data_IF_109548951625
#
_entry.id   IF_109548951625
#
_cell.length_a   1.000
_cell.length_b   1.000
_cell.length_c   1.000
_cell.angle_alpha   90.00
_cell.angle_beta   90.00
_cell.angle_gamma   90.00
#
_symmetry.space_group_name_H-M   'P 1'
#
loop_
_entity.id
_entity.type
_entity.pdbx_description
1 polymer ?
#
# COMPACT_ATOMS: atom_id res chain seq x y z
N UNK A 1 -8.39 -5.50 12.02
CA UNK A 1 -8.66 -4.12 11.66
C UNK A 1 -8.42 -3.76 10.45
N UNK A 2 -9.45 -3.41 10.06
CA UNK A 2 -9.50 -2.57 8.64
C UNK A 2 -8.92 -0.70 8.77
N UNK A 3 -8.06 -0.32 7.35
CA UNK A 3 -7.67 0.84 8.11
C UNK A 3 -8.32 2.19 8.55
N UNK A 4 -7.97 2.77 9.49
CA UNK A 4 -8.42 3.83 10.67
C UNK A 4 -9.57 4.81 9.80
N UNK A 5 -10.59 5.00 10.35
CA UNK A 5 -11.45 5.31 9.46
C UNK A 5 -11.50 6.59 8.66
N UNK A 6 -10.06 7.29 8.74
CA UNK A 6 -9.67 8.41 8.73
C UNK A 6 -9.17 8.49 6.90
N UNK A 7 -8.77 6.44 6.50
CA UNK A 7 -7.94 6.78 5.50
C UNK A 7 -8.58 7.05 4.33
N UNK A 8 -8.03 7.77 3.22
CA UNK A 8 -9.13 8.08 1.77
C UNK A 8 -8.03 7.16 0.99
N UNK A 9 -8.40 6.26 -0.30
CA UNK A 9 -7.27 6.33 -1.25
C UNK A 9 -7.86 7.48 -2.22
N UNK A 10 -7.08 8.27 -2.81
CA UNK A 10 -7.07 9.41 -3.69
C UNK A 10 -6.62 9.31 -5.35
N UNK A 11 -5.82 8.26 -5.15
CA UNK A 11 -5.15 7.89 -6.60
C UNK A 11 -4.75 6.50 -6.35
N UNK A 12 -4.38 5.58 -7.21
CA UNK A 12 -4.14 4.11 -7.47
C UNK A 12 -3.64 4.00 -8.84
N UNK A 13 -2.54 3.33 -9.06
CA UNK A 13 -1.69 3.06 -10.44
C UNK A 13 -0.80 1.62 -9.27
N UNK A 14 -1.42 0.91 -10.46
CA UNK A 14 -0.99 -1.04 -10.21
C UNK A 14 -0.69 -1.74 -11.72
N UNK A 15 0.92 -2.09 -11.86
CA UNK A 15 1.39 -2.69 -12.74
C UNK A 15 1.57 -4.14 -12.29
N UNK A 16 0.88 -4.92 -12.73
CA UNK A 16 0.87 -6.60 -12.63
C UNK A 16 2.49 -7.02 -13.50
N UNK A 17 3.03 -7.56 -13.14
CA UNK A 17 4.44 -8.50 -13.79
C UNK A 17 3.79 -9.51 -14.34
N UNK A 18 4.53 -10.44 -14.75
CA UNK A 18 4.46 -12.18 -15.32
C UNK A 18 4.47 -12.88 -14.23
N UNK A 19 4.76 -12.64 -13.44
CA UNK A 19 5.10 -13.65 -12.11
C UNK A 19 4.45 -13.87 -10.84
N UNK A 20 2.96 -13.20 -10.99
CA UNK A 20 1.94 -13.45 -9.80
C UNK A 20 2.51 -11.97 -9.30
N UNK A 21 3.11 -11.52 -9.51
CA UNK A 21 3.38 -9.75 -8.31
C UNK A 21 2.81 -8.98 -9.08
N UNK A 22 2.44 -7.60 -8.51
CA UNK A 22 2.59 -6.39 -9.01
C UNK A 22 2.94 -5.00 -8.33
N UNK A 23 3.08 -4.20 -8.74
CA UNK A 23 4.11 -3.03 -8.06
C UNK A 23 2.92 -1.86 -7.91
N UNK A 24 2.54 -1.42 -7.65
CA UNK A 24 1.86 0.15 -7.68
C UNK A 24 2.31 1.07 -6.65
N UNK A 25 2.10 2.22 -6.67
CA UNK A 25 1.89 3.59 -6.25
C UNK A 25 0.20 4.13 -6.06
N UNK A 26 0.42 4.86 -4.73
CA UNK A 26 -1.37 5.55 -4.44
C UNK A 26 -0.98 6.90 -3.69
N UNK A 27 -1.61 7.60 -3.98
CA UNK A 27 -1.86 8.79 -2.93
C UNK A 27 -3.15 8.67 -1.98
N UNK A 28 -2.68 8.38 -0.74
CA UNK A 28 -4.16 8.24 0.54
C UNK A 28 -3.91 9.29 1.11
N UNK A 29 -5.36 10.12 1.27
CA UNK A 29 -5.38 10.79 1.85
C UNK A 29 -5.68 10.85 3.97
N UNK A 30 -5.08 10.82 5.15
CA UNK A 30 -4.85 10.56 6.35
C UNK A 30 -5.33 12.29 7.16
N UNK A 31 -6.15 12.84 8.25
CA UNK A 31 -6.35 14.05 8.68
C UNK A 31 -6.38 15.20 7.71
N UNK A 32 -6.37 14.86 6.41
CA UNK A 32 -6.18 16.30 5.41
C UNK A 32 -5.04 16.60 4.75
N UNK A 33 -4.08 15.62 4.90
CA UNK A 33 -2.42 15.30 4.87
C UNK A 33 -2.68 14.20 3.59
N UNK A 34 -2.19 14.57 2.55
CA UNK A 34 -2.17 13.30 1.06
C UNK A 34 -0.67 12.88 1.19
N UNK A 35 -0.28 11.95 0.93
CA UNK A 35 0.75 10.98 1.01
C UNK A 35 0.87 10.22 0.31
N UNK A 36 2.07 9.99 -0.39
CA UNK A 36 2.51 9.02 -1.73
C UNK A 36 2.81 7.83 -1.20
N UNK A 37 2.07 6.57 -1.35
CA UNK A 37 2.53 5.01 -1.31
C UNK A 37 3.17 4.12 -2.20
N UNK A 38 4.19 3.41 -2.04
CA UNK A 38 4.54 2.46 -2.69
C UNK A 38 3.53 1.16 -2.66
N UNK A 39 3.65 0.37 -3.26
CA UNK A 39 2.65 -0.80 -2.87
C UNK A 39 3.65 -1.91 -3.52
N UNK A 40 3.79 -2.98 -2.43
CA UNK A 40 4.19 -4.06 -3.40
C UNK A 40 2.58 -5.55 -3.51
N UNK A 41 2.17 -6.15 -4.01
CA UNK A 41 1.38 -6.67 -4.82
C UNK A 41 1.89 -8.32 -5.34
N UNK A 42 1.13 -9.27 -4.12
CA UNK A 42 1.52 -10.73 -4.96
C UNK A 42 -0.21 -11.37 -4.38
N UNK A 43 0.17 -12.34 -5.87
CA UNK A 43 -1.11 -13.05 -6.15
C UNK A 43 -0.74 -14.57 -4.84
N UNK A 44 -1.68 -14.81 -3.62
CA UNK A 44 -1.73 -15.67 -2.92
C UNK A 44 -3.26 -16.41 -3.05
N UNK A 45 -3.50 -17.84 -2.91
CA UNK A 45 -3.88 -18.13 -3.47
C UNK A 45 -5.76 -17.82 -4.88
N UNK A 46 -4.89 -17.31 -5.98
CA UNK A 46 -5.59 -16.87 -6.68
C UNK A 46 -5.98 -15.18 -6.81
N UNK A 47 -5.86 -15.28 -5.48
CA UNK A 47 -6.15 -13.75 -4.85
C UNK A 47 -5.18 -12.77 -5.42
N UNK A 48 -4.99 -11.48 -5.19
CA UNK A 48 -4.33 -10.16 -5.18
C UNK A 48 -4.69 -9.51 -3.91
N UNK A 49 -3.03 -9.64 -3.05
CA UNK A 49 -2.78 -8.72 -1.77
C UNK A 49 -1.81 -8.28 -1.73
N UNK A 50 -1.55 -7.01 -1.30
CA UNK A 50 -0.73 -6.14 -0.73
C UNK A 50 -0.04 -6.86 0.14
N UNK A 51 1.62 -7.51 -0.04
CA UNK A 51 2.04 -7.48 1.06
C UNK A 51 3.07 -6.64 1.73
N UNK A 52 3.41 -5.77 0.84
CA UNK A 52 4.02 -4.54 1.40
C UNK A 52 3.85 -3.44 1.06
N UNK A 53 3.63 -1.87 1.89
CA UNK A 53 3.79 -0.71 1.55
C UNK A 53 4.89 0.36 2.07
N UNK A 54 5.39 0.87 1.28
CA UNK A 54 6.09 2.45 2.05
C UNK A 54 5.21 3.65 2.02
N UNK A 55 5.50 4.47 2.71
CA UNK A 55 5.46 6.01 2.61
C UNK A 55 6.56 6.80 1.40
N UNK A 56 6.29 7.10 0.53
CA UNK A 56 7.59 8.06 -0.24
C UNK A 56 7.95 9.45 0.22
N UNK A 57 9.02 9.53 0.58
CA UNK A 57 9.66 10.86 1.23
C UNK A 57 10.86 11.18 0.48
N UNK A 58 11.21 12.14 0.20
CA UNK A 58 12.20 12.80 -0.08
C UNK A 58 13.31 11.90 -0.03
N UNK A 59 14.13 11.05 -1.50
CA UNK A 59 15.34 10.31 -1.36
C UNK A 59 15.11 9.17 -0.66
N UNK A 60 13.79 8.59 0.18
CA UNK A 60 13.90 7.49 0.68
C UNK A 60 12.57 6.45 1.05
N UNK A 61 12.58 5.48 0.76
CA UNK A 61 11.12 4.87 1.33
C UNK A 61 10.89 4.61 2.66
N UNK A 62 10.06 4.97 3.67
CA UNK A 62 9.92 4.48 4.78
C UNK A 62 8.69 3.26 4.78
N UNK A 63 9.57 2.04 4.61
CA UNK A 63 8.83 0.95 5.41
C UNK A 63 7.98 1.23 6.64
N UNK A 64 6.52 0.76 5.88
CA UNK A 64 5.48 0.88 7.72
C UNK A 64 5.06 -0.80 7.87
N UNK A 65 5.80 -1.16 8.87
CA UNK A 65 5.40 -2.45 9.35
C UNK A 65 3.54 -2.24 10.03
N UNK A 66 3.27 -3.34 8.94
CA UNK A 66 1.73 -3.40 9.68
C UNK A 66 2.05 -3.80 11.36
N UNK A 67 1.22 -3.05 12.02
CA UNK A 67 1.08 -3.60 13.08
C UNK A 67 0.07 -4.48 12.92
N UNK A 68 0.40 -5.67 12.97
CA UNK A 68 -0.54 -6.49 13.17
C UNK A 68 -1.65 -6.83 14.32
N UNK A 69 -2.74 -6.43 14.26
CA UNK A 69 -3.84 -6.87 15.15
C UNK A 69 -3.53 -7.91 15.17
N UNK A 70 -3.48 -8.65 16.43
CA UNK A 70 -3.52 -9.91 16.86
C UNK A 70 -4.81 -10.40 16.64
N UNK A 71 -5.32 -11.37 16.09
CA UNK A 71 -6.23 -12.52 16.26
C UNK A 71 -7.49 -12.36 17.09
#
# INVERSE_FOLDING_TARGET
QLCPANWQIVRVRIQARADDTAFGCAVIRMHETSYAIALEISRHGGRWRCTDWHFVVPNRLVRVRSVRGRP
#
